data_IF_069100163807
#
_entry.id   IF_069100163807
#
_cell.length_a   1.000
_cell.length_b   1.000
_cell.length_c   1.000
_cell.angle_alpha   90.00
_cell.angle_beta   90.00
_cell.angle_gamma   90.00
#
_symmetry.space_group_name_H-M   'P 1'
#
loop_
_entity.id
_entity.type
_entity.pdbx_description
1 polymer ?
#
# COMPACT_ATOMS: atom_id res chain seq x y z
N UNK A 1 -15.13 -6.06 13.67
CA UNK A 1 -14.79 -4.72 13.61
C UNK A 1 -15.19 -4.32 12.34
N UNK A 2 -15.55 -3.24 12.49
CA UNK A 2 -15.29 -1.99 10.74
C UNK A 2 -13.91 -1.32 10.11
N UNK A 3 -14.01 -1.07 9.32
CA UNK A 3 -12.39 -0.55 9.41
C UNK A 3 -12.33 0.90 9.86
N UNK A 4 -13.70 1.94 9.88
CA UNK A 4 -13.57 2.62 10.73
C UNK A 4 -13.01 2.54 12.39
N UNK A 5 -13.93 1.42 12.94
CA UNK A 5 -13.34 1.03 14.87
C UNK A 5 -12.11 0.22 14.37
N UNK A 6 -11.94 0.49 13.27
CA UNK A 6 -9.72 -0.22 13.25
C UNK A 6 -9.27 1.13 13.38
N UNK A 7 -9.55 2.64 12.20
CA UNK A 7 -8.87 3.49 12.42
C UNK A 7 -9.04 3.96 13.70
N UNK A 8 -9.83 4.05 14.42
CA UNK A 8 -10.08 4.95 15.72
C UNK A 8 -9.03 3.83 16.81
N UNK A 9 -9.10 2.43 16.68
CA UNK A 9 -8.32 1.14 17.95
C UNK A 9 -7.25 1.66 17.78
N UNK A 10 -6.14 1.39 16.61
CA UNK A 10 -4.91 1.22 16.00
C UNK A 10 -4.41 2.18 15.18
N UNK A 11 -3.25 2.98 16.63
CA UNK A 11 -2.68 3.88 15.93
C UNK A 11 -1.57 3.80 14.68
N UNK A 12 -1.45 2.76 14.79
CA UNK A 12 -0.50 2.19 13.36
C UNK A 12 -1.40 2.18 12.30
N UNK A 13 -2.75 2.44 12.55
CA UNK A 13 -3.97 1.92 10.91
C UNK A 13 -2.69 2.66 9.70
N UNK A 14 -2.87 2.52 8.79
CA UNK A 14 -2.31 2.47 7.64
C UNK A 14 -3.35 3.64 7.12
N UNK A 15 -4.99 3.68 7.34
CA UNK A 15 -5.85 4.42 7.05
C UNK A 15 -5.64 5.70 7.56
N UNK A 16 -6.39 6.76 7.35
CA UNK A 16 -7.00 7.84 8.05
C UNK A 16 -8.24 7.87 7.84
N UNK A 17 -9.23 8.30 8.50
CA UNK A 17 -10.44 8.93 8.27
C UNK A 17 -10.96 10.29 8.42
N UNK A 18 -11.65 11.01 7.53
CA UNK A 18 -11.32 12.14 7.38
C UNK A 18 -12.89 12.56 8.23
N UNK A 19 -12.89 13.90 8.74
CA UNK A 19 -14.20 14.89 9.42
C UNK A 19 -15.31 14.16 8.75
N UNK A 20 -15.75 14.18 7.16
CA UNK A 20 -16.88 13.22 6.66
C UNK A 20 -16.77 11.98 6.39
N UNK A 21 -15.87 11.42 7.08
CA UNK A 21 -16.22 9.80 7.14
C UNK A 21 -15.06 9.02 6.24
N UNK A 22 -14.72 9.92 5.11
CA UNK A 22 -13.84 9.03 3.51
C UNK A 22 -12.73 8.57 4.39
N UNK A 23 -12.33 7.75 4.13
CA UNK A 23 -11.06 6.82 4.42
C UNK A 23 -10.14 6.97 3.10
N UNK A 24 -8.67 7.35 3.71
CA UNK A 24 -7.55 7.67 2.75
C UNK A 24 -6.14 7.15 3.56
N UNK A 25 -6.11 6.91 2.18
CA UNK A 25 -4.43 6.42 3.03
C UNK A 25 -3.08 7.45 3.46
N UNK A 26 -2.39 7.38 4.35
CA UNK A 26 -1.72 7.80 5.06
C UNK A 26 -0.23 8.25 4.27
N UNK A 27 -0.26 8.99 4.05
CA UNK A 27 0.98 9.69 2.60
C UNK A 27 2.34 9.14 4.16
N UNK A 28 2.50 9.49 4.64
CA UNK A 28 3.38 9.02 5.67
C UNK A 28 3.69 7.21 6.14
N UNK A 29 2.47 6.73 5.92
CA UNK A 29 3.32 5.17 5.97
C UNK A 29 3.82 5.10 5.08
N UNK A 30 4.16 3.40 5.16
CA UNK A 30 5.18 2.52 4.57
C UNK A 30 4.02 1.92 2.99
N UNK A 31 3.05 2.04 3.26
CA UNK A 31 1.94 1.24 2.52
C UNK A 31 1.81 2.13 1.13
N UNK A 32 1.69 3.91 1.29
CA UNK A 32 1.68 4.62 0.74
C UNK A 32 3.06 4.90 -0.47
N UNK A 33 4.02 4.27 -0.14
CA UNK A 33 5.45 4.58 -0.17
C UNK A 33 5.07 2.69 -1.59
N UNK A 34 4.95 1.73 -1.20
CA UNK A 34 4.73 0.65 -1.56
C UNK A 34 3.65 1.12 -3.04
N UNK A 35 2.54 1.61 -2.60
CA UNK A 35 1.40 1.66 -4.06
C UNK A 35 2.00 3.00 -4.68
N UNK A 36 2.77 3.77 -4.37
CA UNK A 36 3.92 5.01 -5.59
C UNK A 36 4.24 4.15 -6.26
N UNK A 37 5.21 3.44 -5.62
CA UNK A 37 6.53 2.58 -6.59
C UNK A 37 5.71 1.73 -7.33
N UNK A 38 4.69 0.88 -7.21
CA UNK A 38 3.88 0.08 -8.22
C UNK A 38 3.15 0.91 -9.56
N UNK A 39 2.59 2.37 -9.01
CA UNK A 39 1.92 2.73 -10.09
C UNK A 39 3.16 4.04 -10.79
N UNK A 40 4.28 3.75 -10.04
CA UNK A 40 5.59 4.63 -11.14
C UNK A 40 5.68 3.72 -12.18
N UNK A 41 6.19 1.84 -11.30
CA UNK A 41 7.16 0.71 -12.21
C UNK A 41 6.33 0.50 -13.20
N UNK A 42 4.65 0.11 -12.83
CA UNK A 42 3.96 -0.49 -13.97
C UNK A 42 3.67 0.80 -14.83
N UNK A 43 3.82 2.43 -14.82
CA UNK A 43 3.48 3.16 -15.54
C UNK A 43 1.70 3.53 -15.50
N UNK A 44 0.99 3.12 -14.44
CA UNK A 44 -0.23 3.10 -14.52
C UNK A 44 -0.58 4.43 -13.67
N UNK A 45 -2.10 5.11 -14.10
CA UNK A 45 -2.00 6.47 -13.09
C UNK A 45 -3.09 6.44 -12.18
N UNK A 46 -3.95 5.32 -11.86
CA UNK A 46 -4.75 4.95 -10.55
C UNK A 46 -4.42 3.15 -10.03
N UNK A 47 -4.86 2.97 -8.67
CA UNK A 47 -4.63 2.04 -8.25
C UNK A 47 -6.11 1.52 -6.88
N UNK A 48 -6.96 0.70 -7.09
CA UNK A 48 -7.96 0.30 -6.47
C UNK A 48 -7.29 -0.22 -5.11
N UNK A 49 -6.91 0.51 -3.97
CA UNK A 49 -6.60 -0.19 -2.88
C UNK A 49 -7.41 -0.56 -2.01
N UNK A 50 -7.94 -2.17 -1.98
CA UNK A 50 -9.63 -3.15 -1.72
C UNK A 50 -8.85 -3.32 -0.09
N UNK A 51 -9.54 -2.55 0.41
CA UNK A 51 -9.42 -2.91 2.57
C UNK A 51 -10.47 -3.98 2.55
N UNK A 52 -10.15 -4.94 3.27
CA UNK A 52 -11.19 -5.82 4.10
C UNK A 52 -10.92 -5.83 5.35
N UNK A 53 -12.07 -6.08 5.86
CA UNK A 53 -12.13 -6.18 7.45
C UNK A 53 -13.43 -7.67 7.62
N UNK A 54 -13.67 -8.26 8.37
CA UNK A 54 -14.62 -9.07 9.17
C UNK A 54 -16.13 -8.85 8.94
N UNK A 55 -15.99 -7.39 8.88
CA UNK A 55 -17.50 -6.48 9.14
C UNK A 55 -18.18 -5.74 7.67
N UNK A 56 -17.04 -5.07 6.92
CA UNK A 56 -16.60 -4.48 5.80
C UNK A 56 -16.02 -4.72 5.17
N UNK A 57 -16.02 -3.95 3.65
CA UNK A 57 -15.37 -4.30 2.45
C UNK A 57 -15.22 -2.17 1.96
N UNK A 58 -13.83 -1.79 1.50
CA UNK A 58 -13.94 -0.32 1.05
C UNK A 58 -12.62 -0.61 0.11
N UNK A 59 -13.38 0.25 -0.56
CA UNK A 59 -12.11 0.43 -1.94
C UNK A 59 -11.89 2.24 -2.21
N UNK A 60 -10.70 2.01 -2.18
CA UNK A 60 -9.97 3.82 -2.19
C UNK A 60 -9.23 3.85 -3.46
N UNK A 61 -9.70 4.50 -4.06
CA UNK A 61 -8.63 4.77 -5.00
C UNK A 61 -7.52 5.60 -4.76
N UNK A 62 -6.27 5.04 -5.31
CA UNK A 62 -5.32 5.86 -5.00
C UNK A 62 -4.91 6.35 -6.38
N UNK A 63 -4.53 7.57 -6.45
CA UNK A 63 -3.96 8.05 -7.71
C UNK A 63 -2.40 8.19 -7.64
N UNK A 64 -1.57 8.12 -8.83
CA UNK A 64 -0.32 8.69 -8.91
C UNK A 64 0.23 9.80 -8.87
N UNK A 65 0.74 9.86 -8.01
CA UNK A 65 1.59 11.20 -7.41
C UNK A 65 2.92 11.39 -8.02
N UNK A 66 3.25 12.07 -9.04
CA UNK A 66 3.75 12.52 -10.17
C UNK A 66 5.18 13.52 -9.36
N UNK A 67 4.92 13.85 -7.82
CA UNK A 67 6.30 14.70 -7.06
C UNK A 67 6.56 13.66 -5.81
N UNK A 68 5.85 12.23 -6.29
CA UNK A 68 6.88 10.85 -5.49
C UNK A 68 8.20 10.97 -5.85
N UNK A 69 9.08 11.38 -4.94
CA UNK A 69 10.52 10.74 -5.16
C UNK A 69 10.71 9.31 -4.14
N UNK A 70 10.84 8.61 -4.32
CA UNK A 70 11.46 7.55 -3.67
C UNK A 70 12.55 7.62 -2.57
N UNK A 71 11.67 8.72 -1.52
CA UNK A 71 12.69 8.84 -0.43
C UNK A 71 13.33 7.72 0.47
N UNK A 72 14.47 7.12 -0.49
CA UNK A 72 15.42 6.70 0.16
C UNK A 72 16.60 7.11 0.11
N UNK A 73 17.37 7.79 1.33
CA UNK A 73 18.47 8.71 0.59
C UNK A 73 19.54 8.72 -0.66
N UNK A 74 19.31 9.48 -2.00
CA UNK A 74 20.53 9.66 -2.40
C UNK A 74 21.01 8.55 -3.69
N UNK A 75 20.32 7.65 -3.82
CA UNK A 75 20.97 6.59 -5.16
C UNK A 75 19.61 5.86 -5.66
N UNK A 76 19.24 6.30 -6.48
CA UNK A 76 18.98 5.76 -7.77
C UNK A 76 17.89 5.06 -8.15
N UNK A 77 17.31 4.37 -9.42
CA UNK A 77 16.18 4.64 -9.96
C UNK A 77 15.50 2.84 -9.79
N UNK A 78 14.30 3.76 -10.07
CA UNK A 78 13.15 2.30 -10.54
C UNK A 78 13.40 1.05 -10.20
N UNK A 79 14.13 0.63 -10.52
CA UNK A 79 15.23 -0.93 -10.71
C UNK A 79 15.48 -1.45 -9.31
N UNK A 80 15.98 -0.41 -8.04
CA UNK A 80 16.58 -0.55 -6.97
C UNK A 80 15.00 -1.02 -6.11
N UNK A 81 14.04 -0.22 -6.34
CA UNK A 81 12.67 -0.18 -5.78
C UNK A 81 12.29 -1.66 -5.72
N UNK A 82 12.16 -2.55 -7.34
CA UNK A 82 11.87 -3.19 -8.00
C UNK A 82 12.29 -4.39 -7.20
N UNK A 83 13.73 -4.38 -7.13
CA UNK A 83 14.84 -5.69 -6.36
C UNK A 83 14.48 -5.44 -4.64
N UNK A 84 14.64 -4.33 -4.13
CA UNK A 84 14.81 -4.31 -2.95
C UNK A 84 13.94 -4.16 -1.92
N UNK A 85 12.16 -4.13 -2.54
CA UNK A 85 11.25 -3.44 -1.85
C UNK A 85 10.02 -4.77 -2.54
N UNK A 86 9.49 -4.46 -3.63
CA UNK A 86 8.43 -5.39 -4.42
C UNK A 86 9.21 -6.89 -4.62
N UNK A 87 10.10 -7.69 -5.44
CA UNK A 87 10.40 -8.87 -5.29
C UNK A 87 10.50 -9.46 -3.58
N UNK A 88 10.97 -9.07 -2.78
CA UNK A 88 10.78 -9.76 -1.10
C UNK A 88 9.44 -9.82 -0.63
N UNK A 89 8.82 -8.57 -0.72
CA UNK A 89 7.52 -8.55 0.30
C UNK A 89 6.38 -9.56 -1.07
N UNK A 90 6.59 -9.53 -2.42
CA UNK A 90 5.98 -10.46 -3.17
C UNK A 90 6.17 -11.60 -2.67
N UNK A 91 7.47 -12.16 -2.57
CA UNK A 91 8.18 -13.38 -1.99
C UNK A 91 7.67 -13.74 -0.58
N UNK A 92 7.43 -12.76 0.68
CA UNK A 92 6.95 -13.14 1.43
C UNK A 92 5.44 -13.46 1.37
N UNK A 93 4.56 -12.39 0.58
CA UNK A 93 3.25 -13.17 0.84
C UNK A 93 2.96 -13.99 -0.46
N UNK A 94 3.64 -14.31 -1.37
CA UNK A 94 3.20 -15.44 -2.37
C UNK A 94 4.34 -17.10 -1.86
N UNK A 95 5.43 -16.94 -1.47
CA UNK A 95 5.92 -17.88 -0.84
C UNK A 95 4.68 -18.98 0.22
N UNK A 96 3.98 -18.33 1.12
CA UNK A 96 3.44 -19.58 2.03
C UNK A 96 2.59 -20.86 0.46
N UNK A 97 1.97 -20.39 -0.57
CA UNK A 97 1.63 -21.28 -1.49
C UNK A 97 2.65 -22.34 -1.86
N UNK A 98 4.05 -22.75 -2.11
CA UNK A 98 4.83 -24.02 -1.83
C UNK A 98 5.31 -24.65 -1.11
N UNK A 99 4.45 -24.50 0.05
CA UNK A 99 4.56 -25.81 0.53
C UNK A 99 3.35 -26.83 0.85
N UNK A 100 2.45 -26.50 0.18
CA UNK A 100 1.30 -27.78 0.01
C UNK A 100 1.65 -28.00 -1.31
N UNK A 101 1.98 -28.02 -2.18
CA UNK A 101 2.31 -28.82 -4.14
C UNK A 101 2.90 -29.68 -3.28
N UNK A 102 2.56 -30.59 -2.97
CA UNK A 102 3.21 -32.25 -2.86
C UNK A 102 2.61 -32.78 -4.04
#
# INVERSE_FOLDING_TARGET
MTIQEACSSFKDFYLDQSSDGQLSLKQAHSCWHQIQGQLHITGTNTCDLVVWANKDLQVIRIAKDHLWIPGVSGSTPVEDYTFCFYAPECLKRFAPFNYYAS
#
